data_IF_125753338241
#
_entry.id   IF_125753338241
#
_cell.length_a   1.000
_cell.length_b   1.000
_cell.length_c   1.000
_cell.angle_alpha   90.00
_cell.angle_beta   90.00
_cell.angle_gamma   90.00
#
_symmetry.space_group_name_H-M   'P 1'
#
loop_
_entity.id
_entity.type
_entity.pdbx_description
1 polymer ?
#
# COMPACT_ATOMS: atom_id res chain seq x y z
N UNK A 1 -9.59 8.65 -30.18
CA UNK A 1 -8.86 8.70 -29.39
C UNK A 1 -8.11 7.39 -29.59
N UNK A 2 -6.69 6.83 -29.88
CA UNK A 2 -6.16 5.69 -29.99
C UNK A 2 -5.77 5.20 -28.72
N UNK A 3 -6.96 3.72 -28.63
CA UNK A 3 -7.20 3.17 -27.00
C UNK A 3 -5.88 3.22 -26.65
N UNK A 4 -4.71 2.84 -27.52
CA UNK A 4 -3.10 1.92 -26.72
C UNK A 4 -2.53 3.41 -26.13
N UNK A 5 -2.96 4.13 -26.98
CA UNK A 5 -2.42 5.72 -26.15
C UNK A 5 -2.59 6.40 -25.08
N UNK A 6 -4.25 6.27 -24.44
CA UNK A 6 -4.82 6.16 -23.33
C UNK A 6 -4.49 5.09 -22.21
N UNK A 7 -3.76 4.04 -22.26
CA UNK A 7 -3.86 3.01 -21.79
C UNK A 7 -2.28 3.22 -20.89
N UNK A 8 -1.30 3.26 -22.04
CA UNK A 8 0.40 3.59 -22.07
C UNK A 8 0.57 4.93 -20.97
N UNK A 9 -0.39 5.99 -21.12
CA UNK A 9 -0.27 7.33 -19.83
C UNK A 9 -1.11 7.11 -19.01
N UNK A 10 -1.93 6.15 -18.63
CA UNK A 10 -2.19 5.47 -17.71
C UNK A 10 -1.39 4.83 -16.62
N UNK A 11 -0.70 3.88 -17.61
CA UNK A 11 0.30 3.06 -16.20
C UNK A 11 1.36 4.33 -16.26
N UNK A 12 2.18 5.01 -17.11
CA UNK A 12 3.25 5.90 -16.46
C UNK A 12 2.66 6.76 -15.43
N UNK A 13 1.18 7.43 -15.48
CA UNK A 13 0.56 8.34 -14.71
C UNK A 13 0.71 7.65 -13.33
N UNK A 14 -0.10 5.85 -13.10
CA UNK A 14 0.19 5.34 -12.10
C UNK A 14 1.21 4.77 -11.42
N UNK A 15 2.37 4.67 -12.38
CA UNK A 15 3.92 4.68 -11.45
C UNK A 15 4.63 5.17 -11.17
N UNK A 16 4.67 6.97 -11.87
CA UNK A 16 4.74 7.91 -11.64
C UNK A 16 4.04 8.21 -10.43
N UNK A 17 2.86 8.11 -9.76
CA UNK A 17 1.94 8.61 -9.30
C UNK A 17 2.28 7.57 -7.45
N UNK A 18 3.02 6.23 -7.75
CA UNK A 18 2.91 5.78 -6.74
C UNK A 18 4.80 5.96 -6.19
N UNK A 19 5.44 6.24 -6.92
CA UNK A 19 6.61 6.52 -7.07
C UNK A 19 6.96 7.81 -6.32
N UNK A 20 6.05 8.64 -6.60
CA UNK A 20 5.89 10.18 -5.96
C UNK A 20 5.39 10.03 -4.48
N UNK A 21 4.41 9.12 -4.89
CA UNK A 21 3.57 8.93 -3.34
C UNK A 21 4.66 8.56 -2.40
N UNK A 22 5.66 7.49 -2.86
CA UNK A 22 6.29 6.57 -2.21
C UNK A 22 7.84 7.53 -1.81
N UNK A 23 8.12 8.30 -2.27
CA UNK A 23 9.07 9.48 -1.75
C UNK A 23 8.37 10.96 -1.06
N UNK A 24 7.38 10.74 -1.28
CA UNK A 24 6.62 11.78 -0.34
C UNK A 24 6.27 11.59 1.18
N UNK A 25 5.97 10.21 0.84
CA UNK A 25 6.14 9.80 2.20
C UNK A 25 7.25 9.34 3.21
N UNK A 26 8.94 9.06 2.30
CA UNK A 26 10.05 9.09 3.15
C UNK A 26 10.36 10.38 3.30
N UNK A 27 9.76 11.33 2.57
CA UNK A 27 10.43 12.89 3.06
C UNK A 27 9.53 13.32 4.58
N UNK A 28 8.31 12.81 4.20
CA UNK A 28 7.15 13.46 5.08
C UNK A 28 7.73 12.63 6.82
N UNK A 29 7.87 11.48 6.41
CA UNK A 29 8.69 10.52 7.77
C UNK A 29 9.94 11.00 8.59
N UNK A 30 10.70 11.25 7.01
CA UNK A 30 12.14 11.62 7.43
C UNK A 30 11.69 13.19 8.71
N UNK A 31 11.24 14.17 8.16
CA UNK A 31 10.96 15.50 8.20
C UNK A 31 10.11 15.48 10.02
N UNK A 32 9.08 14.71 9.96
CA UNK A 32 7.77 14.04 11.13
C UNK A 32 8.95 13.73 13.02
N UNK A 33 10.16 12.47 11.87
CA UNK A 33 11.40 12.33 13.08
C UNK A 33 12.09 12.98 13.16
N UNK A 34 12.57 13.82 12.55
CA UNK A 34 13.38 15.47 13.11
C UNK A 34 12.84 16.25 13.59
N UNK A 35 11.40 16.34 13.26
CA UNK A 35 10.95 17.41 14.08
C UNK A 35 10.56 16.80 15.73
N UNK A 36 10.24 15.58 16.17
CA UNK A 36 10.26 14.88 17.18
C UNK A 36 11.16 14.98 18.15
N UNK A 37 12.37 14.54 17.39
CA UNK A 37 13.55 14.44 17.78
C UNK A 37 14.22 15.87 18.21
N UNK A 38 13.79 17.28 17.40
CA UNK A 38 14.17 18.43 17.98
C UNK A 38 13.30 18.78 19.30
N UNK A 39 11.90 18.35 19.02
CA UNK A 39 11.08 19.24 19.89
C UNK A 39 10.81 18.66 21.50
N UNK A 40 11.52 17.42 21.48
CA UNK A 40 11.11 16.69 22.16
C UNK A 40 12.76 17.36 23.49
N UNK A 41 13.47 17.68 22.88
CA UNK A 41 14.40 18.38 23.98
C UNK A 41 13.51 19.68 24.43
N UNK A 42 13.81 19.61 25.72
CA UNK A 42 12.88 19.87 27.23
C UNK A 42 13.68 21.81 26.91
N UNK A 43 12.80 22.22 25.95
CA UNK A 43 13.40 23.61 25.96
C UNK A 43 12.18 24.53 26.18
N UNK A 44 12.59 24.88 27.44
CA UNK A 44 11.51 26.15 28.12
C UNK A 44 11.88 27.60 27.09
N UNK A 45 11.01 28.00 26.27
CA UNK A 45 10.57 29.15 25.75
C UNK A 45 9.68 29.71 26.37
N UNK A 46 10.35 30.97 27.25
CA UNK A 46 9.80 31.57 28.32
C UNK A 46 9.00 31.03 29.30
N UNK A 47 7.55 30.79 29.39
CA UNK A 47 7.05 29.61 30.35
C UNK A 47 6.48 28.85 29.58
N UNK A 48 6.18 28.74 28.86
CA UNK A 48 5.74 27.58 28.04
C UNK A 48 6.91 26.28 27.73
N UNK A 49 6.64 25.18 28.60
CA UNK A 49 7.44 24.15 28.35
C UNK A 49 6.67 23.58 26.59
N UNK A 50 7.82 23.66 25.93
CA UNK A 50 7.51 23.22 24.13
C UNK A 50 7.17 21.32 24.12
N UNK A 51 8.02 20.89 24.85
CA UNK A 51 7.43 19.21 25.30
C UNK A 51 5.99 19.09 25.75
N UNK A 52 5.53 19.94 26.59
CA UNK A 52 4.35 19.71 27.07
C UNK A 52 3.12 20.56 25.64
N UNK A 53 3.31 21.23 25.36
CA UNK A 53 2.42 21.35 24.18
C UNK A 53 2.69 20.67 23.35
N UNK A 54 4.12 20.39 22.23
CA UNK A 54 4.24 19.44 21.54
C UNK A 54 3.23 17.90 21.98
N UNK A 55 3.45 17.78 23.15
CA UNK A 55 3.04 16.17 23.43
C UNK A 55 1.14 16.16 23.38
N UNK A 56 0.90 17.59 24.12
CA UNK A 56 -0.35 18.27 23.72
C UNK A 56 -0.96 17.96 22.26
N UNK A 57 -0.29 18.02 21.26
CA UNK A 57 -1.04 18.33 20.59
C UNK A 57 -0.74 17.33 19.44
N UNK A 58 0.66 17.12 19.26
CA UNK A 58 0.72 16.07 18.38
C UNK A 58 1.14 14.59 18.72
N UNK A 59 1.08 14.33 20.09
CA UNK A 59 0.97 13.26 20.83
C UNK A 59 -0.87 12.43 21.00
N UNK A 60 -1.49 13.68 21.45
CA UNK A 60 -3.08 13.60 20.65
C UNK A 60 -3.56 13.23 19.33
N UNK A 61 -2.92 13.62 17.97
CA UNK A 61 -2.86 13.13 16.99
C UNK A 61 -2.47 11.93 16.92
N UNK A 62 -0.83 11.77 17.57
CA UNK A 62 -0.74 10.52 17.28
C UNK A 62 -1.58 8.68 17.88
N UNK A 63 -2.26 9.56 18.94
CA UNK A 63 -3.12 8.99 19.57
C UNK A 63 -4.10 8.71 19.00
N UNK A 64 -4.87 9.57 17.87
CA UNK A 64 -6.03 9.02 17.26
C UNK A 64 -5.65 8.38 15.81
N UNK A 65 -4.68 8.91 15.42
CA UNK A 65 -4.30 8.31 14.28
C UNK A 65 -3.62 6.25 14.66
N UNK A 66 -3.41 6.15 16.02
CA UNK A 66 -2.96 4.82 16.86
C UNK A 66 -4.30 3.95 16.38
N UNK A 67 -5.29 4.86 17.27
CA UNK A 67 -7.11 4.29 17.28
C UNK A 67 -7.16 4.25 16.01
N UNK A 68 -6.87 4.78 14.75
CA UNK A 68 -7.58 4.14 13.61
C UNK A 68 -6.69 3.63 12.48
N UNK A 69 -5.15 2.95 13.05
CA UNK A 69 -4.22 2.44 12.56
C UNK A 69 -5.00 0.67 11.51
N UNK A 70 -5.47 0.39 12.65
CA UNK A 70 -5.88 -0.92 12.03
C UNK A 70 -7.55 -0.56 10.78
N UNK A 71 -8.07 0.43 10.99
CA UNK A 71 -8.82 1.07 9.41
C UNK A 71 -8.37 1.23 8.52
N UNK A 72 -7.05 2.32 8.98
CA UNK A 72 -6.10 2.65 8.11
C UNK A 72 -5.26 1.63 7.22
N UNK A 73 -4.72 0.73 8.04
CA UNK A 73 -4.09 -0.51 7.22
C UNK A 73 -4.95 -1.47 6.64
N UNK A 74 -6.15 -1.71 7.03
CA UNK A 74 -6.82 -2.49 5.80
C UNK A 74 -7.44 -1.59 4.84
N UNK A 75 -7.95 -0.61 4.49
CA UNK A 75 -8.45 0.48 3.64
C UNK A 75 -7.42 0.28 2.43
N UNK A 76 -5.86 0.69 3.32
CA UNK A 76 -4.84 0.68 2.26
C UNK A 76 -4.30 -0.59 1.87
N UNK A 77 -5.02 -1.92 2.26
CA UNK A 77 -4.64 -3.36 1.57
C UNK A 77 -5.41 -3.68 0.52
N UNK A 78 -7.02 -3.20 1.13
CA UNK A 78 -8.17 -3.56 0.10
C UNK A 78 -7.88 -2.43 -1.37
N UNK A 79 -7.61 -1.71 -1.23
CA UNK A 79 -7.13 -0.18 -1.81
C UNK A 79 -5.96 -0.88 -3.03
N UNK A 80 -4.92 -1.05 -2.71
CA UNK A 80 -3.84 -1.86 -2.66
C UNK A 80 -4.39 -3.26 -4.15
N UNK A 81 -5.31 -4.23 -3.08
CA UNK A 81 -5.32 -5.29 -4.14
C UNK A 81 -6.17 -4.96 -4.99
N UNK A 82 -7.21 -4.22 -4.89
CA UNK A 82 -8.33 -3.15 -5.81
C UNK A 82 -7.30 -3.15 -7.14
N UNK A 83 -6.72 -1.89 -7.08
CA UNK A 83 -5.84 -1.21 -7.72
C UNK A 83 -4.85 -2.44 -8.48
N UNK A 84 -4.14 -3.39 -7.98
CA UNK A 84 -3.21 -4.49 -8.99
C UNK A 84 -4.37 -5.25 -9.77
N UNK A 85 -5.47 -6.00 -8.64
CA UNK A 85 -6.52 -6.48 -9.77
C UNK A 85 -6.87 -5.62 -10.99
N UNK A 86 -7.23 -4.87 -11.07
CA UNK A 86 -7.68 -3.56 -12.30
C UNK A 86 -6.45 -3.21 -13.55
N UNK A 87 -5.41 -3.13 -12.45
CA UNK A 87 -4.33 -3.15 -13.55
C UNK A 87 -4.16 -4.21 -14.27
N UNK A 88 -4.04 -5.57 -13.44
CA UNK A 88 -3.85 -7.17 -13.64
C UNK A 88 -5.09 -7.32 -15.53
N UNK A 89 -6.05 -7.36 -15.65
CA UNK A 89 -6.95 -7.04 -15.95
C UNK A 89 -7.02 -6.42 -17.20
N UNK A 90 -6.81 -5.23 -17.18
CA UNK A 90 -6.28 -4.33 -18.68
C UNK A 90 -4.67 -4.83 -18.95
N UNK A 91 -3.68 -5.26 -18.32
CA UNK A 91 -2.45 -5.58 -18.91
C UNK A 91 -2.27 -6.51 -19.04
N UNK A 92 -2.83 -7.82 -19.07
CA UNK A 92 -2.27 -9.10 -18.63
C UNK A 92 -2.60 -9.64 -19.75
N UNK A 93 -3.80 -9.32 -20.82
CA UNK A 93 -4.05 -9.48 -21.94
C UNK A 93 -3.27 -9.21 -23.42
N UNK A 94 -2.88 -8.21 -23.23
CA UNK A 94 -2.97 -7.27 -24.10
C UNK A 94 -0.88 -7.39 -24.27
N UNK A 95 -0.55 -7.00 -22.91
CA UNK A 95 1.23 -7.04 -22.77
C UNK A 95 1.66 -7.81 -21.53
N UNK A 96 1.42 -9.08 -21.20
CA UNK A 96 1.72 -9.86 -20.39
C UNK A 96 3.18 -9.37 -19.63
N UNK A 97 4.16 -9.29 -20.64
CA UNK A 97 5.55 -8.99 -19.94
C UNK A 97 5.53 -7.61 -19.25
N UNK A 98 4.49 -7.03 -19.97
CA UNK A 98 4.99 -5.57 -19.07
C UNK A 98 4.16 -5.24 -17.76
N UNK A 99 3.12 -6.36 -17.85
CA UNK A 99 2.26 -6.49 -16.93
C UNK A 99 3.15 -6.90 -15.61
N UNK A 100 3.90 -7.85 -15.88
CA UNK A 100 4.72 -8.48 -14.93
C UNK A 100 5.87 -7.28 -14.01
N UNK A 101 6.56 -6.47 -14.98
CA UNK A 101 7.34 -5.46 -14.69
C UNK A 101 6.34 -4.45 -13.58
N UNK A 102 4.92 -3.78 -14.42
CA UNK A 102 4.24 -2.86 -13.62
C UNK A 102 3.85 -3.52 -12.42
N UNK A 103 3.20 -4.60 -12.41
CA UNK A 103 2.78 -5.06 -11.26
C UNK A 103 3.84 -5.46 -10.22
N UNK A 104 5.30 -5.55 -10.47
CA UNK A 104 6.07 -5.93 -9.55
C UNK A 104 6.71 -4.83 -8.98
N UNK A 105 6.54 -3.49 -9.61
CA UNK A 105 6.96 -2.13 -9.00
C UNK A 105 5.73 -1.79 -8.17
N UNK A 106 4.66 -2.07 -8.84
CA UNK A 106 3.17 -1.40 -7.58
C UNK A 106 3.57 -2.85 -6.06
N UNK A 107 3.92 -4.04 -6.55
CA UNK A 107 4.18 -4.75 -5.20
C UNK A 107 5.18 -3.94 -4.22
N UNK A 108 6.52 -3.41 -5.22
CA UNK A 108 7.56 -2.74 -4.06
C UNK A 108 7.03 -1.63 -3.61
N UNK A 109 6.33 -0.84 -4.16
CA UNK A 109 5.71 0.22 -3.68
C UNK A 109 4.80 0.01 -2.15
N UNK A 110 3.96 -1.11 -2.27
CA UNK A 110 3.00 -1.61 -1.91
C UNK A 110 3.74 -2.24 -0.75
N UNK A 111 4.93 -2.57 -0.73
CA UNK A 111 5.50 -3.43 0.60
C UNK A 111 6.28 -2.26 1.30
N UNK A 112 6.82 -1.21 0.86
CA UNK A 112 7.39 0.42 1.14
C UNK A 112 6.03 0.72 2.03
N UNK A 113 4.84 1.24 1.74
CA UNK A 113 4.15 1.64 2.60
C UNK A 113 3.89 0.87 3.75
N UNK A 114 3.88 -0.73 3.57
CA UNK A 114 3.52 -1.40 4.50
C UNK A 114 4.29 -1.60 5.82
N UNK A 115 5.56 -1.19 5.26
CA UNK A 115 6.76 -1.50 6.07
C UNK A 115 6.84 -0.14 7.18
N UNK A 116 6.26 1.04 6.23
CA UNK A 116 6.71 1.68 7.19
C UNK A 116 5.04 2.19 7.90
N UNK A 117 4.07 1.80 7.52
CA UNK A 117 2.74 1.56 8.58
C UNK A 117 3.13 0.59 10.03
N UNK A 118 4.04 -0.57 9.57
CA UNK A 118 4.82 -1.29 10.52
C UNK A 118 5.16 -1.13 11.15
N UNK A 119 6.10 -0.13 11.20
CA UNK A 119 7.22 0.43 12.09
C UNK A 119 6.71 1.73 12.44
N UNK A 120 5.64 2.09 12.05
CA UNK A 120 5.44 3.15 12.88
C UNK A 120 4.07 2.69 14.40
N UNK A 121 3.73 2.17 14.15
CA UNK A 121 2.96 0.72 15.00
C UNK A 121 4.23 0.28 15.81
N UNK A 122 5.09 -0.50 15.83
CA UNK A 122 6.20 -0.94 16.51
C UNK A 122 6.87 0.29 17.45
N UNK A 123 7.17 1.58 16.48
CA UNK A 123 7.59 2.37 17.49
C UNK A 123 6.74 3.25 18.61
N UNK A 124 5.54 3.10 18.18
CA UNK A 124 4.33 3.36 19.06
C UNK A 124 4.39 2.17 20.42
N UNK A 125 4.30 1.19 20.20
CA UNK A 125 4.47 -0.30 21.24
C UNK A 125 5.47 -0.28 21.86
N UNK A 126 6.56 0.13 21.55
CA UNK A 126 7.66 0.15 22.21
C UNK A 126 7.53 1.08 23.21
N UNK A 127 6.75 1.99 22.93
CA UNK A 127 6.41 3.29 24.26
C UNK A 127 6.30 2.68 25.64
N UNK A 128 7.11 3.34 26.42
CA UNK A 128 7.18 2.45 27.98
C UNK A 128 5.98 2.97 28.93
N UNK A 129 5.29 3.94 28.29
CA UNK A 129 3.93 4.67 28.73
C UNK A 129 2.82 3.89 28.50
N UNK A 130 3.20 3.53 27.31
CA UNK A 130 1.94 2.52 26.74
C UNK A 130 1.73 1.62 26.99
N UNK A 131 3.06 0.54 27.52
CA UNK A 131 3.40 -0.67 27.76
C UNK A 131 2.00 -1.45 28.24
N UNK A 132 1.86 -0.95 30.19
CA UNK A 132 1.32 -1.20 30.50
C UNK A 132 0.11 -1.39 30.05
N UNK A 133 -0.53 -0.68 29.46
CA UNK A 133 -2.17 -1.02 29.23
C UNK A 133 -2.16 -2.02 27.97
N UNK A 134 -0.94 -1.94 26.90
CA UNK A 134 -0.91 -2.39 25.33
C UNK A 134 -0.83 -4.69 25.77
N UNK A 135 0.30 -4.50 26.61
CA UNK A 135 0.82 -6.29 27.08
C UNK A 135 -0.36 -6.98 27.77
N UNK A 136 -1.47 -6.60 28.16
CA UNK A 136 -2.50 -7.53 28.96
C UNK A 136 -3.60 -7.78 28.11
N UNK A 137 -3.72 -6.82 26.42
CA UNK A 137 -4.67 -7.33 25.97
C UNK A 137 -4.31 -7.32 24.25
N UNK A 138 -2.84 -7.34 23.86
CA UNK A 138 -2.63 -7.02 22.83
C UNK A 138 -3.45 -7.94 21.56
N UNK A 139 -4.09 -8.02 20.87
CA UNK A 139 -5.12 -8.53 19.79
C UNK A 139 -4.38 -9.05 18.77
N UNK A 140 -4.73 -10.04 18.47
CA UNK A 140 -4.09 -10.81 17.48
C UNK A 140 -4.18 -9.84 15.85
N UNK A 141 -4.72 -8.96 15.89
CA UNK A 141 -5.09 -7.71 15.24
C UNK A 141 -3.15 -7.21 14.66
N UNK A 142 -2.76 -6.52 16.43
CA UNK A 142 -1.63 -6.25 16.48
C UNK A 142 -0.56 -6.69 15.76
N UNK A 143 -0.48 -7.92 15.81
CA UNK A 143 0.75 -8.89 15.07
C UNK A 143 0.19 -8.95 13.57
N UNK A 144 -0.55 -8.57 13.36
CA UNK A 144 -1.49 -8.41 11.97
C UNK A 144 -0.48 -7.04 11.45
N UNK A 145 -0.94 -6.04 11.78
CA UNK A 145 0.04 -5.00 11.53
C UNK A 145 1.24 -5.01 11.09
N UNK A 146 1.83 -5.44 12.61
CA UNK A 146 3.36 -5.74 12.26
C UNK A 146 3.97 -6.66 11.48
N UNK A 147 2.98 -7.06 10.61
CA UNK A 147 3.77 -8.53 10.01
C UNK A 147 2.84 -8.19 8.20
N UNK A 148 1.99 -6.58 8.20
CA UNK A 148 1.89 -5.97 7.01
C UNK A 148 2.37 -6.29 5.95
N UNK A 149 4.18 -5.76 6.03
CA UNK A 149 4.53 -5.76 4.53
C UNK A 149 4.66 -7.18 4.19
N UNK A 150 4.56 -8.29 5.11
CA UNK A 150 4.58 -9.70 4.21
C UNK A 150 3.39 -10.34 4.05
N UNK A 151 2.43 -9.57 4.95
CA UNK A 151 0.79 -9.94 4.35
C UNK A 151 0.61 -9.50 2.49
N UNK A 152 0.66 -7.82 2.90
CA UNK A 152 0.56 -7.26 2.01
C UNK A 152 1.53 -7.80 0.27
N UNK A 153 2.58 -8.46 0.55
CA UNK A 153 3.70 -9.17 -0.47
C UNK A 153 2.93 -10.06 -0.85
N UNK A 154 2.52 -11.10 -0.22
CA UNK A 154 1.99 -12.40 -0.07
C UNK A 154 0.56 -12.60 -1.18
N UNK A 155 -0.39 -11.02 -0.74
CA UNK A 155 -1.73 -10.77 -1.26
C UNK A 155 -1.38 -10.26 -2.63
N UNK A 156 -0.45 -9.47 -2.85
CA UNK A 156 0.04 -8.93 -4.36
C UNK A 156 0.17 -10.12 -5.12
N UNK A 157 1.39 -10.70 -4.47
CA UNK A 157 1.92 -11.86 -5.28
C UNK A 157 0.52 -13.38 -5.99
N UNK A 158 -0.52 -13.22 -4.70
CA UNK A 158 -1.70 -13.97 -5.05
C UNK A 158 -2.44 -13.55 -6.04
N UNK A 159 -2.41 -12.13 -5.92
CA UNK A 159 -3.36 -11.40 -7.08
C UNK A 159 -2.43 -11.73 -8.44
N UNK A 160 -1.39 -11.53 -8.45
CA UNK A 160 -0.43 -11.39 -9.74
C UNK A 160 -0.99 -12.66 -10.44
N UNK A 161 -0.64 -13.35 -9.79
CA UNK A 161 -0.72 -14.82 -9.80
C UNK A 161 -2.33 -15.45 -10.75
N UNK A 162 -3.29 -14.72 -9.86
CA UNK A 162 -4.64 -15.16 -10.31
C UNK A 162 -5.08 -14.27 -11.36
N UNK A 163 -4.22 -12.60 -11.57
CA UNK A 163 -4.97 -11.95 -12.63
C UNK A 163 -4.37 -12.64 -13.85
N UNK A 164 -3.18 -12.96 -13.79
CA UNK A 164 -1.80 -13.87 -14.92
C UNK A 164 -3.17 -14.82 -15.51
N UNK A 165 -3.59 -15.53 -14.53
CA UNK A 165 -4.34 -16.99 -14.96
C UNK A 165 -5.31 -16.72 -15.72
N UNK A 166 -6.51 -15.89 -15.04
CA UNK A 166 -7.64 -15.32 -15.71
C UNK A 166 -7.21 -15.17 -16.90
N UNK A 167 -6.65 -14.09 -16.91
CA UNK A 167 -6.43 -13.27 -18.67
C UNK A 167 -6.10 -14.06 -19.48
N UNK A 168 -4.88 -15.44 -19.07
CA UNK A 168 -4.77 -16.26 -20.54
C UNK A 168 -6.06 -17.38 -20.71
N UNK A 169 -6.54 -17.29 -19.35
CA UNK A 169 -8.26 -18.12 -20.18
C UNK A 169 -8.97 -17.44 -20.67
N UNK A 170 -9.06 -16.46 -20.60
CA UNK A 170 -10.03 -15.51 -21.64
C UNK A 170 -9.49 -15.10 -22.86
N UNK A 171 -8.24 -15.19 -23.05
CA UNK A 171 -7.37 -15.32 -24.44
C UNK A 171 -7.47 -16.69 -25.33
N UNK A 172 -7.24 -17.90 -24.28
CA UNK A 172 -7.95 -18.99 -25.10
C UNK A 172 -9.49 -19.35 -25.68
N UNK A 173 -10.09 -18.86 -24.62
CA UNK A 173 -11.55 -19.00 -24.94
C UNK A 173 -12.26 -18.05 -26.31
N UNK A 174 -11.79 -16.77 -26.11
CA UNK A 174 -12.01 -16.11 -27.50
C UNK A 174 -11.29 -16.55 -28.80
N UNK A 175 -10.07 -17.07 -28.46
CA UNK A 175 -9.28 -17.86 -30.01
C UNK A 175 -10.01 -19.18 -30.31
N UNK A 176 -11.00 -20.02 -29.11
CA UNK A 176 -11.82 -21.22 -29.87
C UNK A 176 -12.97 -20.89 -30.21
N UNK A 177 -13.62 -20.03 -29.70
CA UNK A 177 -15.00 -19.21 -30.52
C UNK A 177 -15.00 -18.74 -31.86
N UNK A 178 -13.83 -18.28 -31.77
CA UNK A 178 -13.16 -16.89 -33.69
C UNK A 178 -13.20 -18.71 -34.20
N UNK A 179 -12.45 -19.62 -34.06
CA UNK A 179 -12.42 -20.65 -34.32
C UNK A 179 -13.19 -21.53 -35.31
N UNK A 180 -14.62 -21.67 -34.20
CA UNK A 180 -15.76 -22.30 -34.65
C UNK A 180 -16.41 -21.12 -35.58
N UNK A 181 -16.43 -20.62 -35.43
CA UNK A 181 -17.12 -19.51 -36.61
C UNK A 181 -16.50 -19.29 -37.59
N UNK A 182 -15.03 -19.46 -38.23
CA UNK A 182 -14.34 -20.11 -39.34
C UNK A 182 -14.49 -21.40 -40.02
N UNK A 183 -14.78 -22.50 -38.51
CA UNK A 183 -15.42 -23.47 -38.95
C UNK A 183 -16.60 -24.09 -39.59
N UNK A 184 -17.64 -23.66 -38.83
CA UNK A 184 -18.93 -23.45 -39.07
C UNK A 184 -19.48 -22.92 -40.24
N UNK A 185 -19.61 -24.61 -41.15
CA UNK A 185 -20.24 -24.44 -41.86
C UNK A 185 -21.41 -23.76 -42.38
N UNK A 186 -21.45 -22.59 -43.54
CA UNK A 186 -22.55 -22.24 -43.86
C UNK A 186 -23.74 -23.13 -44.61
N UNK A 187 -24.69 -22.99 -43.60
CA UNK A 187 -26.32 -23.74 -44.22
C UNK A 187 -26.69 -22.47 -44.92
#
# INVERSE_FOLDING_TARGET
>A
MNKKGVTVLGIFGALFFVLFASIFLIITTFSLTTIDNVMSADLEVGQVNLGVVHNQTFGLMNRSLIAQMDQISLIILFGILIVMGLVGIGLAQEHPRIFFLVDAFLLVGVFIMADFISGAYETIISNPSLNAVITENLPNQAKFILNLPIWATLTGLLIMVFTYGLSKKIKESQAREGVQDVIGFGE
#
